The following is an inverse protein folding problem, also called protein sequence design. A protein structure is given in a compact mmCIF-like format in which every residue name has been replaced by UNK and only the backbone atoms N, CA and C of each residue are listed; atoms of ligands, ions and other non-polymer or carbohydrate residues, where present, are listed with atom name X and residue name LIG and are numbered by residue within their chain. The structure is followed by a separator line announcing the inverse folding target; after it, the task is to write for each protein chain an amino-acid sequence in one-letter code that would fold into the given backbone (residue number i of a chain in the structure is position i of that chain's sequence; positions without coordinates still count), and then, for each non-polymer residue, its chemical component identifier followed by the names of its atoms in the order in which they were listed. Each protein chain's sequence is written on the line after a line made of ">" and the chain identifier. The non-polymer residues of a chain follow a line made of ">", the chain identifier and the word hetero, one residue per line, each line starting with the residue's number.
data_IF_658068694769
#
_entry.id   IF_658068694769
#
_cell.length_a   1.000
_cell.length_b   1.000
_cell.length_c   1.000
_cell.angle_alpha   90.00
_cell.angle_beta   90.00
_cell.angle_gamma   90.00
#
_symmetry.space_group_name_H-M   'P 1'
#
loop_
_entity.id
_entity.type
_entity.pdbx_description
1 polymer ?
#
# COMPACT_ATOMS: atom_id res chain seq x y z
N UNK A 1 -17.07 -9.38 6.62
CA UNK A 1 -16.31 -10.78 6.39
C UNK A 1 -15.10 -10.65 7.67
N UNK A 2 -13.92 -11.36 7.89
CA UNK A 2 -13.03 -11.50 8.68
C UNK A 2 -12.41 -10.81 8.72
N UNK A 3 -11.61 -9.77 7.85
CA UNK A 3 -10.88 -9.24 7.13
C UNK A 3 -11.22 -7.54 7.04
N UNK A 4 -11.51 -6.75 8.01
CA UNK A 4 -11.93 -5.37 8.10
C UNK A 4 -11.18 -4.59 6.68
N UNK A 5 -9.84 -4.59 6.59
CA UNK A 5 -9.07 -3.16 5.87
C UNK A 5 -7.90 -4.31 5.24
N UNK A 6 -7.18 -3.60 4.38
CA UNK A 6 -5.95 -4.16 2.82
C UNK A 6 -5.34 -3.43 2.95
N UNK A 7 -4.29 -2.92 4.12
CA UNK A 7 -3.32 -1.66 3.60
C UNK A 7 -2.21 -2.42 3.21
N UNK A 8 -1.60 -1.79 1.86
CA UNK A 8 -0.97 -1.96 0.77
C UNK A 8 0.21 -1.14 0.53
N UNK A 9 1.48 -1.23 0.50
CA UNK A 9 2.95 -0.78 -0.08
C UNK A 9 2.78 -0.82 -1.78
N UNK A 10 2.14 -1.89 -2.19
CA UNK A 10 2.16 -2.10 -3.96
C UNK A 10 0.92 -0.77 -4.14
N UNK A 11 1.46 -0.72 -5.16
CA UNK A 11 1.02 0.59 -6.35
C UNK A 11 0.33 0.16 -7.41
N UNK A 12 -0.24 -1.13 -7.85
CA UNK A 12 -0.61 -1.98 -8.68
C UNK A 12 -2.24 -1.97 -9.01
N UNK A 13 -2.88 -1.64 -7.83
CA UNK A 13 -4.33 -1.84 -7.93
C UNK A 13 -4.98 -3.26 -8.12
N UNK A 14 -3.97 -4.40 -7.77
CA UNK A 14 -4.39 -5.25 -7.99
C UNK A 14 -5.55 -5.92 -7.15
N UNK A 15 -5.44 -5.65 -5.85
CA UNK A 15 -6.52 -5.60 -4.30
C UNK A 15 -8.28 -5.21 -4.97
N UNK A 16 -8.20 -4.74 -5.76
CA UNK A 16 -9.30 -3.37 -5.89
C UNK A 16 -9.26 -4.42 -7.60
N UNK A 17 -8.81 -4.69 -7.89
CA UNK A 17 -9.23 -5.41 -9.72
C UNK A 17 -9.51 -6.90 -8.89
N UNK A 18 -8.90 -7.49 -7.78
CA UNK A 18 -9.50 -8.94 -7.43
C UNK A 18 -10.54 -8.31 -6.45
N UNK A 19 -11.38 -7.52 -6.56
CA UNK A 19 -13.34 -7.24 -5.96
C UNK A 19 -13.03 -6.93 -4.33
N UNK A 20 -11.95 -6.49 -3.98
CA UNK A 20 -11.49 -5.88 -2.51
C UNK A 20 -12.20 -4.12 -2.67
N UNK A 21 -13.72 -3.90 -2.17
CA UNK A 21 -13.97 -2.47 -1.95
C UNK A 21 -12.65 -1.80 -2.26
N UNK A 22 -13.19 -0.35 -2.44
CA UNK A 22 -12.05 1.12 -2.87
C UNK A 22 -11.65 1.40 -1.23
N UNK A 23 -13.04 1.52 -0.53
CA UNK A 23 -13.14 1.99 0.68
C UNK A 23 -12.26 1.13 1.90
N UNK A 24 -11.55 -0.21 1.55
CA UNK A 24 -11.29 -1.04 2.42
C UNK A 24 -9.64 -1.15 1.60
N UNK A 25 -9.09 -0.83 0.82
CA UNK A 25 -7.94 -0.99 0.54
C UNK A 25 -7.12 1.01 0.85
N UNK A 26 -6.13 0.88 1.52
CA UNK A 26 -5.49 1.74 2.03
C UNK A 26 -4.47 1.89 1.57
N UNK A 27 -4.07 2.72 0.35
CA UNK A 27 -2.97 2.61 -0.76
C UNK A 27 -1.78 3.87 -0.18
N UNK A 28 -0.90 3.06 0.79
CA UNK A 28 0.32 3.94 1.51
C UNK A 28 1.08 4.30 0.88
N UNK A 29 1.40 3.90 -0.34
CA UNK A 29 2.42 4.31 -1.96
C UNK A 29 1.47 4.46 -2.91
N UNK A 30 0.54 5.07 -2.32
CA UNK A 30 0.10 5.43 -3.50
C UNK A 30 -0.56 4.37 -4.92
N UNK A 31 -0.73 5.15 -5.84
CA UNK A 31 -1.28 4.42 -6.85
C UNK A 31 -0.59 4.89 -8.40
N UNK A 32 -0.47 3.41 -9.25
CA UNK A 32 0.58 3.76 -10.33
C UNK A 32 -0.58 3.64 -11.51
N UNK A 33 -1.73 3.68 -11.50
CA UNK A 33 -3.08 3.42 -12.55
C UNK A 33 -3.65 5.07 -13.14
N UNK A 34 -3.22 5.86 -12.52
CA UNK A 34 -3.61 7.13 -12.39
C UNK A 34 -2.50 8.04 -11.77
N UNK A 35 -1.98 9.80 -12.64
CA UNK A 35 -1.36 10.43 -11.62
C UNK A 35 -2.24 11.67 -10.79
N UNK A 36 -1.19 12.23 -10.79
CA UNK A 36 -1.52 13.33 -9.76
C UNK A 36 -1.05 14.86 -9.63
N UNK A 37 -1.10 16.10 -9.47
CA UNK A 37 -0.67 16.93 -9.06
C UNK A 37 0.39 16.88 -8.16
N UNK A 38 1.53 17.39 -8.02
CA UNK A 38 2.32 17.62 -6.98
C UNK A 38 1.66 18.18 -5.56
N UNK A 39 1.62 19.59 -6.12
CA UNK A 39 1.15 20.96 -5.59
C UNK A 39 -0.27 20.48 -4.99
N UNK A 40 -1.09 20.12 -5.89
CA UNK A 40 -2.61 20.60 -5.47
C UNK A 40 -3.69 19.50 -5.57
N UNK A 41 -2.74 17.92 -5.56
CA UNK A 41 -3.21 16.40 -5.40
C UNK A 41 -4.46 16.64 -6.92
N UNK A 42 -4.71 17.70 -7.22
CA UNK A 42 -5.84 17.22 -8.80
C UNK A 42 -5.48 15.54 -9.55
N UNK A 43 -6.27 14.75 -9.78
CA UNK A 43 -6.31 13.65 -10.22
C UNK A 43 -6.28 13.89 -11.54
N UNK A 44 -5.25 13.29 -12.94
CA UNK A 44 -5.30 13.06 -13.86
C UNK A 44 -5.12 11.66 -14.59
N UNK A 45 -5.85 11.59 -15.25
CA UNK A 45 -5.79 9.64 -15.86
C UNK A 45 -4.90 9.73 -16.62
N UNK A 46 -4.04 8.17 -16.46
CA UNK A 46 -2.93 8.36 -17.72
C UNK A 46 -2.94 8.56 -19.17
N UNK A 47 -3.85 8.72 -19.85
CA UNK A 47 -3.55 8.69 -21.42
C UNK A 47 -3.67 10.18 -21.46
N UNK A 48 -4.58 11.22 -20.78
CA UNK A 48 -3.94 12.22 -20.64
C UNK A 48 -2.64 12.74 -20.45
N UNK A 49 -1.88 12.19 -19.70
CA UNK A 49 -0.56 12.61 -18.98
C UNK A 49 0.31 12.09 -19.86
N UNK A 50 -0.12 10.69 -20.80
CA UNK A 50 0.98 10.06 -21.57
C UNK A 50 0.76 11.27 -23.27
N UNK A 51 -0.32 11.40 -22.88
CA UNK A 51 -0.67 12.15 -24.42
C UNK A 51 0.27 13.64 -24.48
N UNK A 52 0.38 14.06 -23.43
CA UNK A 52 1.34 15.49 -23.25
C UNK A 52 3.42 14.75 -23.18
N UNK A 53 3.58 13.91 -22.83
CA UNK A 53 4.56 13.49 -22.34
C UNK A 53 5.42 12.39 -23.31
N UNK A 54 4.57 11.32 -24.44
CA UNK A 54 5.12 10.59 -25.65
C UNK A 54 5.61 11.24 -26.65
N UNK A 55 5.38 12.39 -27.07
CA UNK A 55 5.50 12.90 -28.21
C UNK A 55 7.41 13.71 -28.38
N UNK A 56 7.36 14.48 -27.32
CA UNK A 56 8.54 14.91 -27.17
C UNK A 56 9.34 15.20 -25.71
N UNK A 57 8.64 13.78 -24.94
CA UNK A 57 9.21 14.00 -23.00
C UNK A 57 9.04 15.24 -22.35
N UNK A 58 8.03 16.03 -23.34
CA UNK A 58 7.67 17.36 -22.27
C UNK A 58 7.24 17.28 -20.62
N UNK A 59 7.30 17.55 -19.69
CA UNK A 59 6.85 17.51 -18.34
C UNK A 59 5.41 18.24 -18.32
N UNK A 60 4.45 17.35 -17.67
CA UNK A 60 3.20 17.43 -17.67
C UNK A 60 2.70 18.60 -16.57
N UNK A 61 1.96 19.85 -16.60
CA UNK A 61 1.86 20.51 -15.24
C UNK A 61 0.60 20.73 -15.65
N UNK A 62 0.01 21.12 -14.28
CA UNK A 62 -1.08 20.59 -13.86
C UNK A 62 -2.69 21.92 -14.32
N UNK A 63 -3.09 21.40 -14.86
CA UNK A 63 -4.18 23.01 -15.45
C UNK A 63 -4.65 23.65 -14.60
N UNK A 64 -4.52 23.69 -13.14
CA UNK A 64 -5.79 24.49 -12.08
C UNK A 64 -4.57 25.22 -11.37
N UNK A 65 -3.14 24.80 -11.28
CA UNK A 65 -2.17 25.49 -10.06
C UNK A 65 -0.47 25.24 -10.91
N UNK A 66 -0.61 24.86 -12.13
CA UNK A 66 1.31 25.16 -12.65
C UNK A 66 1.94 23.89 -12.09
N UNK A 67 1.26 22.86 -11.37
CA UNK A 67 2.22 21.90 -10.71
C UNK A 67 2.82 21.01 -11.53
N UNK A 68 4.13 20.58 -11.22
CA UNK A 68 4.27 19.03 -11.66
C UNK A 68 3.17 17.66 -11.68
N UNK A 69 3.05 17.10 -12.51
CA UNK A 69 2.49 16.14 -12.82
C UNK A 69 3.15 14.42 -12.85
N UNK A 70 2.75 13.77 -12.14
CA UNK A 70 3.41 12.48 -12.51
C UNK A 70 2.25 11.16 -11.70
N UNK A 71 2.85 10.48 -11.53
CA UNK A 71 2.05 8.98 -11.72
C UNK A 71 1.96 9.01 -9.97
N UNK A 72 0.59 8.60 -9.62
CA UNK A 72 0.16 9.22 -8.55
C UNK A 72 0.50 7.75 -7.15
N UNK A 73 2.01 7.45 -7.51
CA UNK A 73 3.00 6.93 -6.43
C UNK A 73 3.65 7.35 -5.65
N UNK A 74 4.45 6.81 -4.62
CA UNK A 74 5.02 7.68 -3.81
C UNK A 74 6.09 7.39 -4.12
N UNK A 75 7.41 8.05 -3.97
CA UNK A 75 9.24 8.05 -4.17
C UNK A 75 9.78 8.57 -3.26
N UNK A 76 10.56 7.66 -2.90
CA UNK A 76 11.69 8.11 -1.63
C UNK A 76 11.66 9.29 -1.48
N UNK A 77 11.75 9.57 -0.06
CA UNK A 77 11.65 11.01 -0.17
C UNK A 77 10.47 12.01 -0.09
N UNK A 78 9.79 11.61 -0.64
CA UNK A 78 8.19 12.04 -0.97
C UNK A 78 8.07 11.60 0.59
N UNK A 79 6.88 12.89 1.26
CA UNK A 79 5.80 12.32 2.30
C UNK A 79 4.53 11.50 1.72
N UNK A 80 4.87 10.65 2.99
CA UNK A 80 3.20 9.80 2.63
C UNK A 80 2.22 10.24 2.67
N UNK A 81 1.06 9.76 2.29
CA UNK A 81 -0.21 10.58 2.22
C UNK A 81 -0.93 10.42 2.93
N UNK A 82 -1.43 11.67 4.17
CA UNK A 82 -1.44 11.41 5.49
C UNK A 82 -2.54 11.14 5.93
N UNK A 83 -4.12 10.76 5.24
CA UNK A 83 -5.37 10.31 5.37
C UNK A 83 -5.00 9.31 5.24
N UNK A 84 -4.61 8.73 4.09
CA UNK A 84 -3.96 7.25 4.34
C UNK A 84 -3.19 6.56 5.24
N UNK A 85 -2.12 7.31 6.04
CA UNK A 85 -1.20 6.88 6.89
C UNK A 85 -2.11 6.65 8.13
N UNK A 86 -2.64 8.30 8.31
CA UNK A 86 -4.04 7.78 9.53
C UNK A 86 -5.02 6.72 9.95
N UNK A 87 -5.46 6.76 8.45
CA UNK A 87 -6.74 5.39 8.34
C UNK A 87 -5.74 4.00 8.25
N UNK A 88 -4.72 4.03 8.17
CA UNK A 88 -3.89 3.10 8.33
C UNK A 88 -3.45 2.51 9.85
N UNK A 89 -2.89 3.44 10.53
CA UNK A 89 -2.77 3.50 11.80
C UNK A 89 -3.81 3.10 12.22
N UNK A 90 -5.03 4.09 12.45
CA UNK A 90 -6.12 3.71 12.93
C UNK A 90 -6.63 2.41 12.95
N UNK A 91 -6.84 1.77 11.77
CA UNK A 91 -6.69 -0.07 11.28
C UNK A 91 -5.91 -0.56 11.95
N UNK A 92 -4.62 -0.23 12.29
CA UNK A 92 -3.59 -1.30 13.11
C UNK A 92 -3.81 -1.24 14.82
N UNK A 93 -4.44 -0.09 15.04
CA UNK A 93 -4.64 0.25 16.72
C UNK A 93 -6.56 -0.73 17.01
N UNK A 94 -6.79 -1.06 15.72
CA UNK A 94 -8.49 -1.64 16.07
C UNK A 94 -8.29 -3.11 15.87
N UNK A 95 -7.61 -3.49 15.45
CA UNK A 95 -7.40 -5.36 15.41
C UNK A 95 -6.75 -5.78 15.96
N UNK A 96 -7.41 -7.55 16.16
CA UNK A 96 -6.96 -8.59 17.09
C UNK A 96 -5.80 -8.95 16.18
N UNK A 97 -5.80 -8.98 14.64
CA UNK A 97 -4.61 -9.60 14.14
C UNK A 97 -4.08 -8.87 13.04
N UNK A 98 -2.84 -8.75 12.65
CA UNK A 98 -2.19 -8.41 11.73
C UNK A 98 -1.52 -9.36 10.92
N UNK A 99 -1.96 -9.80 9.84
CA UNK A 99 -1.63 -10.71 8.90
C UNK A 99 -0.59 -9.76 7.59
N UNK A 100 0.69 -9.90 7.95
CA UNK A 100 1.91 -9.65 7.04
C UNK A 100 2.02 -10.44 5.70
N UNK A 101 1.94 -9.93 4.27
CA UNK A 101 2.20 -10.71 3.51
C UNK A 101 2.92 -10.39 2.33
N UNK A 102 4.14 -10.87 2.32
CA UNK A 102 5.23 -10.46 1.29
C UNK A 102 5.48 -9.62 0.80
N UNK A 103 6.44 -9.41 2.09
CA UNK A 103 6.67 -7.99 2.40
C UNK A 103 8.29 -8.55 3.45
N UNK A 104 9.28 -7.70 3.21
CA UNK A 104 10.30 -7.70 4.49
C UNK A 104 10.10 -6.93 5.35
N UNK A 105 9.51 -5.64 5.43
CA UNK A 105 8.91 -4.87 6.39
C UNK A 105 9.61 -3.56 6.64
N UNK A 106 11.01 -4.00 5.98
CA UNK A 106 12.39 -2.69 6.18
C UNK A 106 11.96 -1.51 5.55
N UNK A 107 10.77 -1.32 4.63
CA UNK A 107 10.69 0.31 4.22
C UNK A 107 9.90 1.41 5.71
N UNK A 108 9.96 1.84 6.04
CA UNK A 108 9.27 3.13 6.89
C UNK A 108 8.01 3.96 6.07
N UNK A 109 7.46 4.75 6.57
CA UNK A 109 6.60 4.00 7.88
C UNK A 109 6.16 2.48 8.06
N UNK A 110 5.85 2.28 7.17
CA UNK A 110 4.79 0.82 6.85
C UNK A 110 5.35 -0.13 7.82
N UNK A 111 6.86 -0.64 7.83
CA UNK A 111 7.25 -1.13 8.43
C UNK A 111 6.76 -1.47 10.35
N UNK A 112 7.01 -0.11 10.92
CA UNK A 112 5.99 0.39 12.31
C UNK A 112 4.88 -0.34 12.63
N UNK A 113 4.28 -0.29 11.37
CA UNK A 113 3.35 -1.15 11.68
C UNK A 113 2.69 -2.88 12.63
N UNK A 114 3.65 -3.52 12.24
CA UNK A 114 3.50 -4.67 13.04
C UNK A 114 4.23 -4.75 14.72
N UNK A 115 4.94 -3.37 14.86
CA UNK A 115 5.11 -3.19 16.09
C UNK A 115 4.04 -2.86 17.36
N UNK A 116 3.66 -1.51 16.34
CA UNK A 116 2.12 -1.37 16.85
C UNK A 116 0.94 -1.96 17.27
N UNK A 117 0.78 -2.65 16.03
CA UNK A 117 -0.18 -4.01 16.66
C UNK A 117 0.29 -4.66 17.39
N UNK A 118 1.57 -5.10 17.93
CA UNK A 118 1.44 -6.52 19.01
C UNK A 118 1.38 -5.65 20.21
N UNK A 119 2.49 -3.99 20.37
CA UNK A 119 1.82 -3.43 21.30
C UNK A 119 0.61 -3.07 21.71
N UNK A 120 -0.53 -2.80 21.29
CA UNK A 120 -2.05 -3.10 21.16
C UNK A 120 -2.74 -4.07 21.40
N UNK A 121 -1.53 -5.14 21.69
CA UNK A 121 -2.02 -6.53 22.15
C UNK A 121 -2.65 -7.30 20.62
N UNK A 122 -2.47 -7.38 19.33
CA UNK A 122 -2.99 -7.86 18.59
C UNK A 122 -1.89 -8.89 17.79
N UNK A 123 -2.28 -10.15 17.55
CA UNK A 123 -1.25 -11.32 16.95
C UNK A 123 -0.96 -10.81 15.71
N UNK A 124 0.59 -11.54 15.79
CA UNK A 124 0.82 -11.03 13.80
C UNK A 124 1.03 -12.34 13.51
N UNK A 125 1.14 -12.65 12.25
CA UNK A 125 1.07 -13.72 11.43
C UNK A 125 1.89 -13.20 10.45
N UNK A 126 2.93 -13.84 9.49
CA UNK A 126 3.80 -12.83 8.47
C UNK A 126 3.62 -14.35 7.52
N UNK A 127 3.26 -14.27 6.38
CA UNK A 127 3.46 -14.96 5.00
C UNK A 127 4.72 -14.21 4.04
N UNK A 128 5.65 -14.94 4.19
CA UNK A 128 6.85 -14.49 3.61
C UNK A 128 7.76 -15.88 3.08
N UNK A 129 8.02 -15.46 1.47
CA UNK A 129 8.93 -16.70 1.43
C UNK A 129 10.45 -17.11 2.35
N UNK A 130 11.10 -15.31 2.39
CA UNK A 130 12.56 -15.51 2.76
C UNK A 130 12.03 -15.11 4.16
N UNK A 131 12.89 -15.37 5.14
CA UNK A 131 12.87 -14.89 6.58
C UNK A 131 13.26 -13.59 6.75
N UNK A 132 12.71 -13.01 8.06
CA UNK A 132 12.46 -11.49 7.89
C UNK A 132 12.87 -11.33 9.66
N UNK A 133 13.64 -9.86 9.54
CA UNK A 133 13.69 -9.62 11.01
C UNK A 133 12.60 -9.64 11.99
N UNK A 134 11.11 -9.90 11.58
CA UNK A 134 9.96 -9.87 11.90
C UNK A 134 9.47 -10.80 12.57
N UNK A 135 10.39 -12.53 12.27
CA UNK A 135 10.08 -13.52 12.02
C UNK A 135 9.86 -13.99 14.18
N UNK A 136 11.02 -13.65 14.49
CA UNK A 136 10.89 -13.55 16.05
C UNK A 136 9.66 -12.96 17.20
N UNK A 137 8.82 -12.22 15.88
CA UNK A 137 7.86 -11.17 16.88
C UNK A 137 6.54 -11.40 16.16
N UNK A 138 6.58 -12.86 15.32
CA UNK A 138 4.91 -13.25 14.76
C UNK A 138 4.74 -13.81 15.65
N UNK A 139 3.08 -14.06 15.92
CA UNK A 139 3.02 -15.92 16.36
C UNK A 139 2.79 -17.21 15.74
N UNK A 140 2.71 -16.41 14.21
CA UNK A 140 2.91 -17.63 13.08
C UNK A 140 3.93 -16.79 12.00
N UNK A 141 4.51 -17.75 11.70
CA UNK A 141 5.21 -17.16 10.54
C UNK A 141 5.52 -18.64 9.25
N UNK A 142 5.27 -18.07 8.14
CA UNK A 142 5.17 -19.16 6.99
C UNK A 142 6.16 -18.43 5.90
N UNK A 143 7.28 -19.49 6.09
CA UNK A 143 7.87 -18.95 4.68
C UNK A 143 7.54 -20.35 3.37
N UNK A 144 6.67 -19.55 2.78
CA UNK A 144 5.62 -20.12 1.73
C UNK A 144 4.66 -19.08 0.64
N UNK A 145 5.23 -19.34 -0.18
CA UNK A 145 3.98 -18.90 -1.79
C UNK A 145 2.97 -18.65 -1.06
N UNK A 146 2.52 -17.25 -1.25
CA UNK A 146 0.83 -16.41 -0.65
C UNK A 146 -0.02 -17.16 -1.73
N UNK A 147 0.00 -16.81 -2.77
CA UNK A 147 -0.91 -17.85 -3.80
C UNK A 147 -1.50 -19.51 -3.08
N UNK A 148 0.03 -19.76 -2.87
CA UNK A 148 -0.15 -21.57 -2.26
C UNK A 148 -1.15 -21.35 -1.23
N UNK A 149 -0.49 -20.74 0.16
CA UNK A 149 -0.91 -20.79 1.40
C UNK A 149 -2.20 -20.09 1.00
N UNK A 150 -3.00 -19.40 0.65
CA UNK A 150 -3.79 -18.98 0.44
C UNK A 150 -4.76 -19.74 -0.13
N UNK A 151 -4.69 -20.38 -0.95
CA UNK A 151 -5.72 -21.40 -1.51
C UNK A 151 -6.06 -22.23 -1.03
N UNK A 152 -4.76 -22.79 0.15
CA UNK A 152 -5.16 -23.96 0.97
C UNK A 152 -5.69 -23.82 1.71
N UNK A 153 -5.78 -22.61 2.26
CA UNK A 153 -6.30 -21.91 3.34
C UNK A 153 -8.10 -21.93 3.24
N UNK A 154 -8.77 -21.79 1.63
CA UNK A 154 -9.87 -21.76 1.13
C UNK A 154 -10.15 -23.02 0.97
N UNK A 155 -9.91 -24.48 1.16
CA UNK A 155 -10.26 -25.28 1.44
C UNK A 155 -10.40 -26.00 2.39
#
# INVERSE_FOLDING_TARGET
>A
GKVTEVITQNVDGLHQKAGVPDDRVIEIHGNSNYASCLDCGKRYELEEVRAVFLPDEQVPYCSECGGMIKTATISFGQAMPEAEMMRAHQAVLNCDLLLAMGSSMTVYPAAGFPQLARKNGARLVLINNEPTDLDPWCDLVLHRPIGVTLSAALD
#
